data_IF_411922370608
#
_entry.id   IF_411922370608
#
_cell.length_a   1.000
_cell.length_b   1.000
_cell.length_c   1.000
_cell.angle_alpha   90.00
_cell.angle_beta   90.00
_cell.angle_gamma   90.00
#
_symmetry.space_group_name_H-M   'P 1'
#
loop_
_entity.id
_entity.type
_entity.pdbx_description
1 polymer ?
#
# COMPACT_ATOMS: atom_id res chain seq x y z
N UNK A 1 6.53 6.12 -3.81
CA UNK A 1 6.77 7.45 -3.36
C UNK A 1 7.42 6.06 -2.16
N UNK A 2 6.43 5.38 -1.60
CA UNK A 2 7.14 4.85 0.09
C UNK A 2 8.06 3.96 -0.54
N UNK A 3 8.48 3.07 -1.62
CA UNK A 3 9.61 2.16 -2.55
C UNK A 3 10.39 2.93 -2.42
N UNK A 4 10.69 4.14 -3.15
CA UNK A 4 12.02 5.00 -3.38
C UNK A 4 12.33 5.49 -2.04
N UNK A 5 11.56 5.55 -0.86
CA UNK A 5 12.23 5.86 0.17
C UNK A 5 12.90 4.85 1.21
N UNK A 6 12.20 3.80 0.48
CA UNK A 6 13.06 2.59 1.53
C UNK A 6 14.41 2.21 0.69
N UNK A 7 14.15 2.12 -0.90
CA UNK A 7 15.70 2.34 -1.65
C UNK A 7 16.95 3.43 -1.28
N UNK A 8 15.97 4.54 -0.60
CA UNK A 8 17.17 5.50 -0.12
C UNK A 8 17.97 5.41 1.48
N UNK A 9 17.06 4.73 1.88
CA UNK A 9 17.03 4.77 3.06
C UNK A 9 18.17 3.45 3.18
N UNK A 10 17.61 2.51 2.82
CA UNK A 10 18.37 0.81 2.51
C UNK A 10 20.10 1.48 1.72
N UNK A 11 20.07 2.23 1.44
CA UNK A 11 21.62 3.05 0.52
C UNK A 11 22.21 3.63 1.66
N UNK A 12 21.71 4.02 2.66
CA UNK A 12 22.85 4.93 3.68
C UNK A 12 22.69 3.97 4.84
N UNK A 13 22.39 2.90 4.70
CA UNK A 13 22.68 2.46 6.19
C UNK A 13 23.12 0.83 5.67
N UNK A 14 24.09 -0.02 6.93
CA UNK A 14 24.75 -1.61 6.71
C UNK A 14 23.23 -2.15 7.33
N UNK A 15 22.06 -1.75 7.66
CA UNK A 15 21.10 -2.37 8.22
C UNK A 15 19.89 -2.66 7.61
N UNK A 16 18.76 -3.41 8.35
CA UNK A 16 17.44 -3.22 7.79
C UNK A 16 16.84 -2.19 7.56
N UNK A 17 15.63 -1.38 7.11
CA UNK A 17 14.82 -0.63 7.23
C UNK A 17 13.48 -1.25 7.71
N UNK A 18 13.15 -1.14 8.86
CA UNK A 18 11.27 -1.22 9.47
C UNK A 18 10.40 -0.10 9.18
N UNK A 19 9.56 -0.41 8.53
CA UNK A 19 8.86 0.65 8.56
C UNK A 19 7.22 -0.34 9.17
N UNK A 20 7.56 0.43 10.62
CA UNK A 20 6.49 -0.24 11.23
C UNK A 20 4.91 0.60 11.31
N UNK A 21 4.02 -0.57 11.73
CA UNK A 21 1.90 0.39 11.81
C UNK A 21 2.01 1.10 10.30
N UNK A 22 2.33 0.24 9.17
CA UNK A 22 2.42 0.94 7.91
C UNK A 22 0.48 0.82 7.33
N UNK A 23 -0.23 -0.21 7.82
CA UNK A 23 -1.51 -0.09 7.84
C UNK A 23 -2.16 1.08 7.99
N UNK A 24 -1.48 1.80 9.47
CA UNK A 24 -2.22 2.78 10.15
C UNK A 24 -1.79 4.15 9.58
N UNK A 25 -0.14 4.32 9.24
CA UNK A 25 0.23 5.52 8.51
C UNK A 25 -0.54 5.71 7.24
N UNK A 26 -0.66 4.38 6.24
CA UNK A 26 -1.17 4.72 5.16
C UNK A 26 -2.87 4.85 5.07
N UNK A 27 -3.73 4.26 6.07
CA UNK A 27 -5.24 4.24 6.07
C UNK A 27 -5.44 5.72 5.66
N UNK A 28 -5.20 6.76 5.90
CA UNK A 28 -5.90 8.30 5.24
C UNK A 28 -5.71 8.11 4.12
N UNK A 29 -5.05 7.72 3.47
CA UNK A 29 -4.57 7.71 1.52
C UNK A 29 -5.59 7.00 1.05
N UNK A 30 -6.03 5.76 1.39
CA UNK A 30 -7.15 4.58 1.76
C UNK A 30 -8.38 5.86 1.32
N UNK A 31 -8.88 6.22 2.47
CA UNK A 31 -9.90 7.25 2.68
C UNK A 31 -9.20 7.89 1.78
N UNK A 32 -8.61 8.91 0.91
CA UNK A 32 -8.70 9.98 0.21
C UNK A 32 -8.95 9.27 -1.39
N UNK A 33 -8.32 8.06 -1.42
CA UNK A 33 -8.49 7.26 -3.05
C UNK A 33 -10.40 6.98 -2.56
N UNK A 34 -11.19 6.56 -1.57
CA UNK A 34 -12.63 6.11 -1.70
C UNK A 34 -13.28 7.07 -1.84
N UNK A 35 -12.68 8.70 -1.34
CA UNK A 35 -13.49 9.85 -1.72
C UNK A 35 -13.40 10.16 -2.89
N UNK A 36 -12.33 9.95 -3.83
CA UNK A 36 -12.33 10.44 -5.22
C UNK A 36 -13.06 9.57 -5.66
N UNK A 37 -12.81 8.01 -5.94
CA UNK A 37 -14.00 7.18 -6.33
C UNK A 37 -15.21 7.72 -6.53
N UNK A 38 -15.77 7.81 -5.43
CA UNK A 38 -16.62 8.54 -5.20
C UNK A 38 -17.61 9.81 -5.49
N UNK A 39 -16.70 10.59 -5.71
CA UNK A 39 -16.59 12.09 -6.34
C UNK A 39 -17.04 11.77 -8.02
N UNK A 40 -15.67 10.85 -8.78
CA UNK A 40 -16.07 10.59 -10.06
C UNK A 40 -17.73 9.52 -9.64
N UNK A 41 -17.45 8.64 -9.01
CA UNK A 41 -19.31 8.12 -9.60
C UNK A 41 -20.36 8.75 -9.49
N UNK A 42 -20.12 9.92 -9.16
CA UNK A 42 -21.52 11.37 -8.60
C UNK A 42 -20.96 11.97 -10.00
N UNK A 43 -19.52 12.23 -10.35
CA UNK A 43 -20.13 12.54 -11.70
C UNK A 43 -20.05 12.23 -13.31
N UNK A 44 -20.11 10.98 -12.76
CA UNK A 44 -20.79 10.20 -13.92
C UNK A 44 -22.20 9.60 -13.56
N UNK A 45 -22.61 9.41 -12.85
CA UNK A 45 -24.14 9.49 -11.98
C UNK A 45 -24.37 7.77 -12.42
N UNK A 46 -23.45 7.29 -11.57
CA UNK A 46 -22.99 5.60 -11.45
C UNK A 46 -24.06 5.20 -10.87
N UNK A 47 -25.23 4.34 -11.04
CA UNK A 47 -26.02 4.12 -9.92
C UNK A 47 -25.83 3.79 -8.38
N UNK A 48 -24.80 2.79 -8.51
CA UNK A 48 -23.98 2.58 -7.08
C UNK A 48 -23.00 2.98 -6.79
N UNK A 49 -22.98 4.08 -6.30
CA UNK A 49 -21.54 4.67 -6.16
C UNK A 49 -21.06 5.15 -5.24
N UNK A 50 -21.67 4.22 -4.45
CA UNK A 50 -20.71 3.58 -2.79
C UNK A 50 -19.95 2.44 -3.21
N UNK A 51 -20.75 1.98 -4.13
CA UNK A 51 -20.47 0.46 -4.46
C UNK A 51 -19.14 0.35 -5.22
N UNK A 52 -19.16 1.17 -6.13
CA UNK A 52 -18.32 1.69 -7.02
C UNK A 52 -17.34 2.24 -6.39
N UNK A 53 -17.18 3.20 -5.72
CA UNK A 53 -16.36 3.23 -5.40
C UNK A 53 -15.56 2.31 -3.77
N UNK A 54 -15.67 1.71 -3.22
CA UNK A 54 -15.18 0.63 -2.37
C UNK A 54 -14.68 -0.54 -3.28
N UNK A 55 -15.47 -0.63 -4.58
CA UNK A 55 -14.78 -1.97 -5.70
C UNK A 55 -13.69 -1.55 -6.06
N UNK A 56 -13.55 0.23 -6.41
CA UNK A 56 -12.17 0.60 -7.17
C UNK A 56 -11.21 0.94 -5.77
N UNK A 57 -11.64 1.08 -4.57
CA UNK A 57 -10.40 1.19 -3.28
C UNK A 57 -9.74 0.25 -3.12
N UNK A 58 -10.92 -1.36 -3.14
CA UNK A 58 -10.06 -2.34 -2.74
C UNK A 58 -9.29 -2.81 -4.01
N UNK A 59 -9.36 -2.70 -5.00
CA UNK A 59 -9.03 -2.98 -6.10
C UNK A 59 -7.36 -2.16 -6.43
N UNK A 60 -7.40 -0.96 -6.24
CA UNK A 60 -6.19 0.08 -6.01
C UNK A 60 -5.81 -0.20 -5.29
N UNK A 61 -5.99 -0.15 -3.29
CA UNK A 61 -5.37 -0.87 -2.16
C UNK A 61 -4.20 -2.45 -2.78
N UNK A 62 -5.01 -3.45 -3.37
CA UNK A 62 -4.31 -4.18 -3.48
C UNK A 62 -3.73 -4.11 -5.03
N UNK A 63 -3.72 -3.70 -5.47
CA UNK A 63 -2.67 -2.96 -6.51
C UNK A 63 -1.56 -2.56 -6.45
N UNK A 64 -1.37 -1.40 -5.15
CA UNK A 64 -0.57 -0.57 -4.93
C UNK A 64 0.14 -1.38 -3.68
N UNK A 65 -0.24 -2.41 -2.43
CA UNK A 65 0.56 -3.18 -2.39
C UNK A 65 1.69 -4.18 -3.13
N UNK A 66 0.80 -5.08 -4.27
CA UNK A 66 1.51 -5.31 -5.13
C UNK A 66 2.51 -4.69 -6.22
N UNK A 67 2.10 -3.43 -6.64
CA UNK A 67 3.19 -2.69 -7.02
C UNK A 67 4.54 -2.51 -5.64
N UNK A 68 4.40 -2.65 -4.10
CA UNK A 68 5.43 -2.28 -3.36
C UNK A 68 5.86 -3.14 -3.19
N UNK A 69 5.76 -4.42 -3.32
CA UNK A 69 6.20 -6.00 -3.07
C UNK A 69 6.97 -5.90 -4.23
N UNK A 70 7.01 -6.05 -5.57
CA UNK A 70 7.60 -5.91 -7.05
C UNK A 70 8.19 -4.96 -6.67
N UNK A 71 8.40 -2.88 -6.59
CA UNK A 71 9.53 -2.51 -6.32
C UNK A 71 10.47 -2.78 -5.26
N UNK A 72 10.17 -3.37 -3.94
CA UNK A 72 11.00 -3.97 -3.11
C UNK A 72 11.83 -5.17 -3.48
N UNK A 73 11.56 -5.54 -4.17
CA UNK A 73 12.23 -7.17 -4.55
C UNK A 73 13.31 -6.57 -6.10
N UNK A 74 12.90 -5.25 -7.19
CA UNK A 74 13.34 -4.88 -8.30
C UNK A 74 14.46 -3.65 -8.17
N UNK A 75 14.50 -3.05 -6.70
CA UNK A 75 15.01 -1.86 -6.47
C UNK A 75 16.11 -2.60 -5.88
N UNK A 76 17.61 -1.74 -6.56
CA UNK A 76 18.79 -1.98 -5.93
C UNK A 76 19.43 -1.37 -4.80
N UNK A 77 20.10 -1.34 -3.93
CA UNK A 77 20.76 -0.70 -2.72
C UNK A 77 21.60 0.11 -3.51
N UNK A 78 22.34 0.68 -2.99
CA UNK A 78 24.08 1.24 -3.61
C UNK A 78 24.82 -0.05 -3.54
N UNK A 79 24.90 -0.85 -3.11
CA UNK A 79 25.52 -2.02 -2.79
C UNK A 79 25.05 -2.90 -3.67
N UNK A 80 24.12 -2.38 -5.10
CA UNK A 80 23.52 -3.87 -5.68
C UNK A 80 22.83 -4.76 -5.33
N UNK A 81 22.56 -4.60 -3.99
CA UNK A 81 21.28 -5.96 -3.50
C UNK A 81 20.30 -5.11 -3.10
N UNK A 82 19.08 -6.34 -3.10
CA UNK A 82 17.83 -6.22 -2.59
C UNK A 82 17.54 -5.13 -0.85
N UNK A 83 16.88 -4.62 -1.08
CA UNK A 83 16.83 -3.85 0.05
C UNK A 83 16.55 -4.46 1.19
N UNK A 84 16.88 -4.80 2.38
CA UNK A 84 16.36 -5.68 3.59
C UNK A 84 15.41 -4.86 4.19
N UNK A 85 14.25 -5.15 3.99
CA UNK A 85 12.71 -4.24 4.80
C UNK A 85 11.81 -5.53 5.06
N UNK A 86 11.50 -4.70 6.47
CA UNK A 86 10.49 -5.13 7.46
C UNK A 86 9.21 -4.52 7.29
N UNK A 87 8.18 -4.97 7.53
CA UNK A 87 6.94 -4.07 7.15
C UNK A 87 6.15 -4.67 8.65
N UNK A 88 5.43 -3.90 9.87
CA UNK A 88 4.95 -3.77 10.92
C UNK A 88 3.59 -3.50 10.54
N UNK A 89 2.70 -4.40 11.23
CA UNK A 89 0.69 -4.00 10.68
C UNK A 89 0.56 -5.19 11.56
N UNK A 90 -0.71 -4.80 11.89
CA UNK A 90 -2.08 -5.08 12.74
C UNK A 90 -2.61 -4.80 13.55
N UNK A 91 -2.13 -3.64 14.05
CA UNK A 91 -2.77 -2.89 15.40
C UNK A 91 -4.00 -2.23 14.50
N UNK A 92 -3.95 -1.84 13.63
CA UNK A 92 -4.92 -1.03 13.08
C UNK A 92 -6.58 -1.38 12.71
N UNK A 93 -7.27 -0.92 13.27
CA UNK A 93 -8.93 -1.45 13.43
C UNK A 93 -9.55 -1.09 12.62
N UNK A 94 -9.72 0.61 11.87
CA UNK A 94 -10.69 1.02 10.87
C UNK A 94 -10.66 0.07 9.66
N UNK A 95 -11.73 0.09 8.79
CA UNK A 95 -11.81 -0.55 7.25
C UNK A 95 -10.76 -0.53 6.98
N UNK A 96 -9.96 0.99 6.32
CA UNK A 96 -9.03 1.13 5.63
C UNK A 96 -7.87 0.36 6.11
N UNK A 97 -7.64 0.17 7.48
CA UNK A 97 -6.36 -0.42 8.29
C UNK A 97 -6.54 -2.17 7.50
N UNK A 98 -7.38 -2.47 7.93
CA UNK A 98 -8.02 -3.72 7.89
C UNK A 98 -7.91 -4.10 6.00
N UNK A 99 -8.64 -3.18 5.08
CA UNK A 99 -8.06 -3.51 3.82
C UNK A 99 -6.47 -3.62 3.45
N UNK A 100 -5.56 -2.44 3.88
CA UNK A 100 -4.06 -2.88 4.00
C UNK A 100 -3.55 -4.15 4.09
N UNK A 101 -4.10 -4.59 5.49
CA UNK A 101 -3.46 -5.43 5.95
C UNK A 101 -3.83 -6.58 5.29
N UNK A 102 -5.17 -6.77 4.71
CA UNK A 102 -5.52 -7.68 3.78
C UNK A 102 -5.00 -8.16 2.43
N UNK A 103 -4.37 -6.96 1.74
CA UNK A 103 -4.25 -6.28 1.03
C UNK A 103 -2.22 -6.96 0.94
N UNK A 104 -1.98 -6.87 1.53
CA UNK A 104 -0.79 -7.07 1.98
C UNK A 104 -0.47 -8.75 2.08
N UNK A 105 -1.26 -9.80 2.93
CA UNK A 105 -1.40 -10.97 2.98
C UNK A 105 -1.74 -11.25 1.93
N UNK A 106 -2.68 -10.91 1.04
CA UNK A 106 -3.53 -11.72 0.05
C UNK A 106 -2.16 -11.64 -1.01
N UNK A 107 -1.07 -10.29 -1.21
CA UNK A 107 -0.36 -10.35 -2.20
C UNK A 107 0.97 -11.55 -2.09
N UNK A 108 1.22 -11.41 -0.42
CA UNK A 108 2.36 -12.27 -0.01
C UNK A 108 1.81 -13.79 -0.61
N UNK A 109 0.65 -14.09 -0.59
CA UNK A 109 -0.01 -15.47 -1.16
C UNK A 109 0.01 -15.80 -1.87
N UNK A 110 -0.29 -15.20 -3.05
CA UNK A 110 -0.25 -15.06 -4.27
C UNK A 110 1.18 -15.14 -4.74
N UNK A 111 2.58 -14.81 -4.51
CA UNK A 111 3.42 -14.67 -4.90
C UNK A 111 4.48 -13.44 -5.70
#
# INVERSE_FOLDING_TARGET
VTAQIIAQVASHIYGGTTINRIDEVLAPFVTASYNKHRKTAEEWNIPDAEGYANSRTIKECYDAFQSLEYEVNTLHTANGQTPFVTFGFGLGTSWESRLIQESILRNRIAG
#
